data_IF_356251693393
#
_entry.id   IF_356251693393
#
_cell.length_a   1.000
_cell.length_b   1.000
_cell.length_c   1.000
_cell.angle_alpha   90.00
_cell.angle_beta   90.00
_cell.angle_gamma   90.00
#
_symmetry.space_group_name_H-M   'P 1'
#
loop_
_entity.id
_entity.type
_entity.pdbx_description
1 polymer ?
#
# COMPACT_ATOMS: atom_id res chain seq x y z
N UNK A 1 34.39 -45.26 31.62
CA UNK A 1 33.72 -46.15 30.80
C UNK A 1 32.67 -45.87 29.84
N UNK A 2 33.13 -45.87 28.66
CA UNK A 2 32.80 -46.58 27.68
C UNK A 2 31.52 -47.23 27.59
N UNK A 3 30.79 -46.49 26.47
CA UNK A 3 30.39 -47.18 25.40
C UNK A 3 29.69 -46.60 24.47
N UNK A 4 30.27 -46.26 23.02
CA UNK A 4 29.97 -45.73 21.97
C UNK A 4 29.14 -47.19 20.91
N UNK A 5 28.31 -47.19 20.18
CA UNK A 5 28.64 -47.45 18.92
C UNK A 5 27.69 -46.60 17.66
N UNK A 6 28.44 -46.58 17.05
CA UNK A 6 28.45 -46.60 14.98
C UNK A 6 27.24 -47.44 14.52
N UNK A 7 26.25 -46.98 13.58
CA UNK A 7 26.16 -47.92 12.53
C UNK A 7 25.67 -46.92 11.93
N UNK A 8 26.15 -46.77 10.30
CA UNK A 8 26.54 -46.88 8.88
C UNK A 8 25.50 -46.92 7.95
N UNK A 9 25.28 -46.15 7.51
CA UNK A 9 25.28 -46.37 5.66
C UNK A 9 24.28 -47.16 4.85
N UNK A 10 23.36 -46.59 4.47
CA UNK A 10 23.26 -47.26 3.12
C UNK A 10 22.41 -46.26 2.10
N UNK A 11 23.06 -45.89 1.03
CA UNK A 11 22.98 -45.02 -0.02
C UNK A 11 22.47 -46.35 -1.17
N UNK A 12 21.00 -45.99 -1.49
CA UNK A 12 20.32 -46.64 -2.48
C UNK A 12 19.93 -45.63 -3.76
N UNK A 13 20.79 -45.28 -5.07
CA UNK A 13 20.53 -44.82 -6.33
C UNK A 13 20.30 -46.00 -6.47
N UNK A 14 19.08 -45.21 -7.03
CA UNK A 14 17.86 -45.62 -8.49
C UNK A 14 17.91 -45.07 -9.30
N UNK A 15 18.91 -45.68 -10.78
CA UNK A 15 18.35 -45.43 -12.03
C UNK A 15 17.27 -45.30 -12.83
N UNK A 16 16.86 -44.17 -12.97
CA UNK A 16 15.76 -44.05 -14.29
C UNK A 16 16.12 -44.10 -15.43
N UNK A 17 16.50 -44.78 -16.56
CA UNK A 17 16.80 -44.92 -17.78
C UNK A 17 15.44 -44.08 -18.68
N UNK A 18 15.37 -43.18 -19.39
CA UNK A 18 14.39 -42.62 -19.65
C UNK A 18 14.46 -42.88 -21.24
N UNK A 19 13.97 -43.81 -21.81
CA UNK A 19 14.36 -44.10 -23.25
C UNK A 19 13.37 -42.83 -23.92
N UNK A 20 13.85 -41.89 -24.90
CA UNK A 20 13.50 -41.09 -25.99
C UNK A 20 13.02 -41.28 -27.05
N UNK A 21 11.75 -42.00 -27.56
CA UNK A 21 11.56 -42.11 -28.95
C UNK A 21 11.19 -40.73 -29.57
N UNK A 22 11.71 -40.46 -30.38
CA UNK A 22 11.76 -39.19 -31.65
C UNK A 22 10.60 -40.04 -32.75
N UNK A 23 9.43 -38.83 -32.56
CA UNK A 23 8.72 -39.02 -33.73
C UNK A 23 8.70 -38.09 -34.63
N UNK A 24 9.49 -38.04 -35.70
CA UNK A 24 9.71 -36.98 -36.98
C UNK A 24 8.56 -37.42 -37.66
N UNK A 25 7.66 -36.14 -37.56
CA UNK A 25 6.54 -35.71 -38.50
C UNK A 25 6.86 -34.42 -39.61
N UNK A 26 6.59 -35.11 -40.68
CA UNK A 26 7.12 -34.03 -42.22
C UNK A 26 5.91 -32.96 -41.83
N UNK A 27 6.86 -31.53 -42.11
CA UNK A 27 5.35 -30.57 -42.11
C UNK A 27 6.03 -30.47 -44.02
N UNK A 28 4.88 -30.66 -44.37
CA UNK A 28 4.34 -29.61 -45.88
C UNK A 28 4.41 -28.26 -45.30
N UNK A 29 4.71 -27.45 -46.32
CA UNK A 29 5.12 -26.14 -46.46
C UNK A 29 3.61 -25.42 -46.91
N UNK A 30 2.62 -24.39 -46.33
CA UNK A 30 1.35 -24.06 -46.58
C UNK A 30 1.89 -22.75 -47.41
N UNK A 31 1.82 -22.50 -48.13
CA UNK A 31 1.57 -20.77 -49.14
C UNK A 31 0.86 -19.97 -48.30
N UNK A 32 1.22 -18.74 -47.43
CA UNK A 32 0.72 -18.00 -47.28
C UNK A 32 0.73 -16.94 -48.27
N UNK A 33 -1.10 -16.95 -48.51
CA UNK A 33 -1.41 -16.15 -49.20
C UNK A 33 -1.98 -14.68 -48.41
N UNK A 34 -1.35 -13.48 -48.97
CA UNK A 34 -1.12 -12.47 -48.60
C UNK A 34 -2.42 -11.56 -49.01
N UNK A 35 -3.30 -10.89 -47.94
CA UNK A 35 -4.24 -10.07 -48.58
C UNK A 35 -3.58 -8.72 -49.07
N UNK A 36 -4.08 -8.00 -50.05
CA UNK A 36 -3.89 -7.07 -50.01
C UNK A 36 -4.65 -5.76 -49.46
N UNK A 37 -3.78 -4.90 -48.97
CA UNK A 37 -5.42 -3.67 -47.76
C UNK A 37 -5.74 -3.07 -48.71
N UNK A 38 -7.46 -2.91 -48.75
CA UNK A 38 -8.23 -1.85 -49.85
C UNK A 38 -7.53 -0.32 -49.26
N UNK A 39 -7.74 0.16 -50.61
CA UNK A 39 -7.52 2.09 -50.76
C UNK A 39 -8.04 2.82 -49.26
N UNK A 40 -7.49 3.97 -49.41
CA UNK A 40 -7.17 4.71 -48.43
C UNK A 40 -8.98 5.48 -48.33
N UNK A 41 -9.62 5.32 -47.44
CA UNK A 41 -10.41 6.04 -47.20
C UNK A 41 -10.46 7.15 -46.12
N UNK A 42 -10.21 8.21 -46.40
CA UNK A 42 -9.92 9.60 -45.81
C UNK A 42 -10.93 9.89 -45.05
N UNK A 43 -10.49 9.07 -43.19
CA UNK A 43 -11.16 9.57 -42.34
C UNK A 43 -10.81 11.21 -42.37
N UNK A 44 -11.82 11.99 -42.30
CA UNK A 44 -11.62 13.71 -41.40
C UNK A 44 -11.79 13.40 -39.85
N UNK A 45 -10.57 13.59 -39.28
CA UNK A 45 -10.20 13.40 -38.29
C UNK A 45 -11.36 14.36 -37.30
N UNK A 46 -12.39 15.03 -37.03
CA UNK A 46 -13.15 15.81 -36.28
C UNK A 46 -11.89 15.84 -34.60
N UNK A 47 -11.31 16.50 -34.32
CA UNK A 47 -10.74 16.60 -32.92
C UNK A 47 -11.40 16.58 -32.03
N UNK A 48 -11.72 15.80 -31.19
CA UNK A 48 -12.53 15.84 -30.39
C UNK A 48 -11.59 16.73 -29.09
N UNK A 49 -12.24 18.03 -28.85
CA UNK A 49 -11.38 18.80 -27.87
C UNK A 49 -12.12 17.78 -26.40
N UNK A 50 -10.85 17.44 -26.03
CA UNK A 50 -11.24 16.62 -24.58
C UNK A 50 -10.90 17.78 -23.77
N UNK A 51 -11.98 17.92 -23.13
CA UNK A 51 -12.58 18.97 -22.21
C UNK A 51 -11.64 18.31 -20.90
N UNK A 52 -10.29 18.21 -20.75
CA UNK A 52 -9.95 17.84 -19.24
C UNK A 52 -10.52 18.30 -17.99
N UNK A 53 -11.36 17.83 -17.60
CA UNK A 53 -11.89 17.61 -16.31
C UNK A 53 -10.95 17.77 -15.43
N UNK A 54 -11.27 18.66 -14.46
CA UNK A 54 -10.12 19.04 -13.68
C UNK A 54 -10.25 18.14 -12.35
N UNK A 55 -9.31 17.58 -12.23
CA UNK A 55 -9.39 16.18 -11.37
C UNK A 55 -9.75 16.91 -10.56
N UNK A 56 -10.76 16.04 -9.65
CA UNK A 56 -11.27 16.48 -8.03
C UNK A 56 -10.06 15.67 -6.69
N UNK A 57 -9.00 15.35 -7.49
CA UNK A 57 -8.25 14.73 -6.29
C UNK A 57 -6.76 16.25 -6.32
N UNK A 58 -6.67 16.27 -5.05
CA UNK A 58 -5.95 17.30 -4.64
C UNK A 58 -4.50 16.29 -4.06
N UNK A 59 -3.37 16.84 -4.32
CA UNK A 59 -2.03 15.93 -4.10
C UNK A 59 -1.46 16.82 -2.74
N UNK A 60 -1.48 15.85 -1.94
CA UNK A 60 -0.58 16.22 -0.72
C UNK A 60 0.36 16.34 -0.53
N UNK A 61 1.40 15.72 -1.38
CA UNK A 61 2.81 16.06 -1.41
C UNK A 61 3.36 17.34 -2.74
N UNK A 62 3.78 17.78 -2.78
CA UNK A 62 4.72 18.39 -3.63
C UNK A 62 5.72 17.50 -4.07
N UNK A 63 6.20 17.89 -5.62
CA UNK A 63 6.86 17.42 -6.47
C UNK A 63 8.17 16.99 -5.53
N UNK A 64 8.99 17.67 -5.32
CA UNK A 64 10.51 17.89 -4.60
C UNK A 64 10.30 18.59 -3.38
N UNK A 65 9.43 18.84 -2.37
CA UNK A 65 9.33 18.97 -1.42
C UNK A 65 8.83 18.64 0.16
N UNK A 66 8.43 18.89 1.10
CA UNK A 66 8.18 18.46 2.02
C UNK A 66 7.26 20.23 2.59
N UNK A 67 6.72 20.75 1.67
CA UNK A 67 6.20 21.95 1.92
C UNK A 67 4.86 22.02 2.65
N UNK A 68 4.34 22.08 3.84
CA UNK A 68 3.37 22.03 4.46
C UNK A 68 3.15 20.57 5.13
N UNK A 69 4.20 20.30 5.52
CA UNK A 69 4.68 18.60 5.91
C UNK A 69 5.91 19.06 7.02
N UNK A 70 5.53 18.56 8.33
CA UNK A 70 6.97 18.17 9.23
C UNK A 70 7.36 16.71 9.68
N UNK A 71 8.71 16.65 9.41
CA UNK A 71 9.34 15.41 10.34
C UNK A 71 8.52 15.09 11.54
N UNK A 72 7.73 14.12 11.85
CA UNK A 72 7.17 13.87 13.15
C UNK A 72 8.10 13.61 14.26
N UNK A 73 8.04 14.17 15.20
CA UNK A 73 9.18 13.84 16.16
C UNK A 73 8.75 12.92 17.36
N UNK A 74 9.34 11.54 16.98
CA UNK A 74 8.93 10.16 17.69
C UNK A 74 9.89 10.38 18.55
N UNK A 75 11.07 11.13 18.44
CA UNK A 75 12.31 10.72 19.58
C UNK A 75 13.32 9.14 18.97
N UNK A 76 13.69 9.33 17.89
CA UNK A 76 14.31 8.30 17.25
C UNK A 76 14.03 7.72 15.95
N UNK A 77 13.26 9.65 15.24
CA UNK A 77 13.09 9.06 13.31
C UNK A 77 14.36 9.06 12.22
N UNK A 78 14.21 8.21 11.43
CA UNK A 78 15.01 8.43 10.05
C UNK A 78 14.71 9.61 9.44
N UNK A 79 15.55 9.73 8.59
CA UNK A 79 14.96 10.75 7.45
C UNK A 79 13.62 10.62 6.50
N UNK A 80 13.24 11.63 6.02
CA UNK A 80 11.97 11.77 5.44
C UNK A 80 12.61 12.81 4.42
N UNK A 81 12.01 12.51 3.01
CA UNK A 81 12.57 13.53 2.04
C UNK A 81 11.88 13.10 0.80
N UNK A 82 11.37 13.78 -0.58
CA UNK A 82 10.27 13.99 -1.31
C UNK A 82 11.26 14.28 -2.60
N UNK A 83 11.63 13.59 -3.13
CA UNK A 83 12.20 13.42 -4.47
C UNK A 83 11.20 13.15 -5.91
N UNK A 84 11.05 13.60 -6.85
CA UNK A 84 10.11 13.49 -8.07
C UNK A 84 8.83 12.84 -7.36
N UNK A 85 8.17 13.40 -6.76
CA UNK A 85 6.33 13.00 -6.45
C UNK A 85 6.48 12.15 -5.14
N UNK A 86 7.86 11.35 -4.67
CA UNK A 86 8.02 10.19 -4.15
C UNK A 86 8.64 10.54 -2.84
N UNK A 87 7.38 10.08 -1.53
CA UNK A 87 8.33 10.54 -0.38
C UNK A 87 9.01 8.96 0.28
N UNK A 88 10.09 9.23 0.54
CA UNK A 88 10.86 8.23 1.28
C UNK A 88 10.80 8.40 2.67
N UNK A 89 10.92 7.38 3.47
CA UNK A 89 10.66 7.69 4.57
C UNK A 89 11.70 6.48 5.16
N UNK A 90 12.87 6.78 5.86
CA UNK A 90 14.27 6.03 6.26
C UNK A 90 13.52 5.30 7.51
N UNK A 91 14.37 4.59 8.22
CA UNK A 91 14.06 3.39 9.24
C UNK A 91 14.33 4.68 10.92
N UNK A 92 13.22 4.55 11.49
CA UNK A 92 13.26 5.07 12.73
C UNK A 92 14.05 4.05 13.76
N UNK A 93 13.96 4.33 15.38
CA UNK A 93 14.22 3.64 16.26
C UNK A 93 12.84 4.21 17.39
N UNK A 94 11.67 4.11 17.52
CA UNK A 94 11.66 2.85 16.32
C UNK A 94 11.07 2.87 15.14
N UNK A 95 10.29 4.61 14.95
CA UNK A 95 9.20 5.02 13.92
C UNK A 95 10.36 6.78 12.99
N UNK A 96 9.30 6.52 11.90
CA UNK A 96 9.67 7.56 11.07
C UNK A 96 8.50 7.84 10.73
N UNK A 97 8.27 9.29 10.46
CA UNK A 97 6.74 9.65 9.60
C UNK A 97 6.77 11.35 9.14
N UNK A 98 5.74 11.68 8.61
CA UNK A 98 5.73 12.73 8.73
C UNK A 98 3.89 13.49 8.87
N UNK A 99 4.03 15.00 9.43
CA UNK A 99 2.62 15.26 10.24
C UNK A 99 2.37 16.29 9.09
N UNK A 100 1.21 16.84 8.93
CA UNK A 100 0.85 17.78 8.19
C UNK A 100 0.46 19.27 9.21
N UNK A 101 1.24 20.24 8.70
CA UNK A 101 1.47 21.44 9.20
C UNK A 101 -0.04 22.47 9.17
N UNK A 102 -0.87 21.98 8.03
CA UNK A 102 -2.09 22.75 7.52
C UNK A 102 -3.16 21.95 8.39
N UNK A 103 -3.97 23.46 8.29
CA UNK A 103 -5.08 23.57 9.62
C UNK A 103 -6.42 22.75 8.70
N UNK A 104 -6.17 22.79 7.25
CA UNK A 104 -7.89 23.04 6.57
C UNK A 104 -8.02 21.76 6.06
N UNK A 105 -6.99 20.32 5.96
CA UNK A 105 -7.80 19.30 6.03
C UNK A 105 -8.98 18.74 6.64
N UNK A 106 -9.77 18.27 6.01
CA UNK A 106 -11.53 17.76 6.22
C UNK A 106 -11.52 17.11 7.10
N UNK A 107 -12.15 17.30 8.36
CA UNK A 107 -12.67 16.35 9.20
C UNK A 107 -13.30 15.22 8.88
N UNK A 108 -13.91 15.07 7.76
CA UNK A 108 -15.34 14.17 7.30
C UNK A 108 -15.44 14.43 5.94
N UNK A 109 -16.19 13.76 5.13
CA UNK A 109 -16.33 13.39 3.81
C UNK A 109 -15.54 13.99 2.91
N UNK A 110 -14.44 13.13 3.31
CA UNK A 110 -13.15 12.86 2.33
C UNK A 110 -13.17 11.01 1.62
N UNK A 111 -12.18 11.06 0.63
CA UNK A 111 -10.85 10.07 0.45
C UNK A 111 -9.85 10.47 0.06
N UNK A 112 -9.06 9.95 0.94
CA UNK A 112 -7.25 9.76 0.43
C UNK A 112 -7.34 8.56 -0.48
N UNK A 113 -6.52 8.55 -1.16
CA UNK A 113 -5.67 7.19 -1.93
C UNK A 113 -4.36 7.53 -2.05
N UNK A 114 -3.24 6.61 -2.10
CA UNK A 114 -1.98 6.40 -2.29
C UNK A 114 -1.30 5.43 -3.02
N UNK A 115 -0.20 5.16 -3.54
CA UNK A 115 0.19 4.03 -3.37
C UNK A 115 1.64 4.01 -2.41
N UNK A 116 2.28 2.78 -1.87
CA UNK A 116 3.74 2.46 -1.11
C UNK A 116 4.01 1.21 -1.59
N UNK A 117 5.00 1.24 -0.94
CA UNK A 117 5.95 0.12 -1.05
C UNK A 117 6.73 0.28 0.02
N UNK A 118 6.47 -1.12 0.69
CA UNK A 118 8.06 -1.00 1.50
C UNK A 118 9.53 -1.63 0.92
N UNK A 119 10.51 -1.01 1.18
CA UNK A 119 11.29 -0.83 0.69
C UNK A 119 12.24 -1.92 1.33
N UNK A 120 12.20 -2.03 2.68
CA UNK A 120 13.18 -2.65 3.57
C UNK A 120 12.06 -2.83 5.29
N UNK A 121 12.45 -3.71 5.93
CA UNK A 121 11.74 -4.07 6.88
C UNK A 121 10.67 -5.08 6.85
N UNK A 122 10.10 -5.62 8.24
CA UNK A 122 9.18 -6.28 8.37
C UNK A 122 7.94 -5.53 9.21
N UNK A 123 7.57 -5.02 9.42
CA UNK A 123 6.35 -4.13 10.11
C UNK A 123 5.94 -3.17 9.44
N UNK A 124 4.77 -2.39 9.88
CA UNK A 124 4.01 -1.54 9.21
C UNK A 124 4.49 -0.37 8.44
N UNK A 125 4.48 0.11 7.02
CA UNK A 125 4.65 0.67 6.12
C UNK A 125 4.02 2.05 5.72
N UNK A 126 2.61 1.49 6.25
CA UNK A 126 1.57 2.43 6.06
C UNK A 126 0.79 3.14 7.19
N UNK A 127 0.97 3.11 7.88
CA UNK A 127 0.51 3.75 8.83
C UNK A 127 0.04 5.40 8.98
N UNK A 128 -1.61 5.50 8.22
CA UNK A 128 -1.83 6.91 8.44
C UNK A 128 -2.99 7.14 8.96
N UNK A 129 -2.62 8.68 10.27
CA UNK A 129 -3.55 8.88 10.95
C UNK A 129 -4.58 10.50 10.27
N UNK A 130 -5.95 9.97 10.31
CA UNK A 130 -6.98 11.00 9.67
C UNK A 130 -7.58 11.46 10.62
N UNK A 131 -8.52 12.79 10.65
CA UNK A 131 -9.92 12.86 11.52
C UNK A 131 -10.71 11.93 11.00
N UNK A 132 -12.08 11.50 12.13
CA UNK A 132 -12.99 11.03 11.84
C UNK A 132 -14.07 11.53 12.97
N UNK A 133 -14.58 13.23 12.09
CA UNK A 133 -15.36 13.96 13.15
C UNK A 133 -14.26 15.36 13.62
N UNK A 134 -14.53 15.03 14.91
CA UNK A 134 -13.42 15.88 16.13
C UNK A 134 -12.54 14.47 16.61
N UNK A 135 -12.94 12.82 16.20
CA UNK A 135 -11.85 12.30 16.93
C UNK A 135 -10.46 12.19 15.48
N UNK A 136 -9.89 10.86 16.06
CA UNK A 136 -9.09 10.63 14.80
C UNK A 136 -8.78 9.00 15.05
N UNK A 137 -7.92 8.80 13.94
CA UNK A 137 -7.59 7.07 13.84
C UNK A 137 -6.65 7.17 12.79
N UNK A 138 -6.34 6.05 13.30
CA UNK A 138 -5.11 5.90 11.90
C UNK A 138 -5.44 3.94 11.21
N UNK A 139 -5.10 4.03 10.25
CA UNK A 139 -5.48 2.99 8.92
C UNK A 139 -3.74 2.16 9.09
N UNK A 140 -3.78 1.37 9.87
CA UNK A 140 -2.50 0.64 9.65
C UNK A 140 -2.47 -0.68 8.29
N UNK A 141 -1.19 -0.25 7.80
CA UNK A 141 -0.61 -1.92 7.03
C UNK A 141 0.18 -2.74 7.26
N UNK A 142 0.42 -3.78 7.11
CA UNK A 142 1.33 -4.50 7.61
C UNK A 142 2.15 -4.01 8.81
N UNK A 143 1.23 -4.60 10.20
CA UNK A 143 1.58 -4.29 11.22
C UNK A 143 1.94 -5.86 11.98
N UNK A 144 2.11 -5.53 13.34
CA UNK A 144 2.33 -6.90 13.82
C UNK A 144 3.17 -7.72 13.27
N UNK A 145 4.86 -7.45 12.70
CA UNK A 145 5.06 -8.34 12.27
C UNK A 145 5.01 -8.71 10.80
N UNK A 146 4.17 -7.40 10.05
CA UNK A 146 4.47 -7.03 8.53
C UNK A 146 3.08 -7.73 8.00
N UNK A 147 2.26 -8.13 8.65
CA UNK A 147 0.94 -8.85 7.89
C UNK A 147 -0.60 -8.06 8.72
N UNK A 148 -0.86 -7.68 9.50
CA UNK A 148 -1.52 -6.94 10.13
C UNK A 148 -2.23 -5.61 9.69
N UNK A 149 -3.31 -5.89 9.02
CA UNK A 149 -4.52 -4.67 8.51
C UNK A 149 -5.74 -4.08 9.27
N UNK A 150 -6.10 -3.24 9.80
CA UNK A 150 -6.91 -2.51 10.43
C UNK A 150 -6.92 -0.95 11.17
N UNK A 151 -8.08 -0.90 11.42
CA UNK A 151 -8.03 0.74 12.06
C UNK A 151 -7.45 0.83 13.67
N UNK A 152 -6.57 1.30 14.01
CA UNK A 152 -6.20 1.88 15.34
C UNK A 152 -6.43 3.23 16.17
N UNK A 153 -7.14 3.31 16.92
CA UNK A 153 -8.44 2.43 17.57
C UNK A 153 -9.96 2.53 17.84
N UNK A 154 -10.38 1.47 18.01
CA UNK A 154 -11.81 1.55 17.99
C UNK A 154 -12.33 1.12 19.11
N UNK A 155 -12.78 2.13 19.92
CA UNK A 155 -13.66 1.98 21.70
C UNK A 155 -12.43 1.16 22.03
N UNK A 156 -11.44 1.85 22.19
CA UNK A 156 -9.52 1.79 22.69
C UNK A 156 -9.32 0.26 22.92
N UNK A 157 -9.75 -0.39 21.60
CA UNK A 157 -8.95 -1.74 21.00
C UNK A 157 -8.73 -1.18 19.83
N UNK A 158 -6.77 -1.51 19.76
CA UNK A 158 -6.34 -1.26 18.88
C UNK A 158 -6.39 -2.75 17.27
N UNK A 159 -5.85 -2.02 16.28
CA UNK A 159 -5.78 -2.75 15.12
C UNK A 159 -5.64 -4.62 15.02
N UNK A 160 -5.36 -5.22 16.20
CA UNK A 160 -5.25 -6.38 16.57
C UNK A 160 -6.21 -6.99 16.95
N UNK A 161 -6.98 -6.10 18.13
CA UNK A 161 -8.19 -6.35 18.51
C UNK A 161 -9.88 -5.98 18.66
N UNK A 162 -9.21 -5.42 17.32
CA UNK A 162 -10.76 -4.48 17.00
C UNK A 162 -11.12 -5.51 15.84
N UNK A 163 -12.59 -4.91 15.74
CA UNK A 163 -13.73 -6.00 14.65
C UNK A 163 -12.63 -5.46 13.34
N UNK A 164 -12.13 -4.85 13.07
CA UNK A 164 -11.49 -3.95 11.83
C UNK A 164 -10.08 -5.22 11.72
N UNK A 165 -9.78 -6.06 12.48
CA UNK A 165 -8.55 -6.62 12.51
C UNK A 165 -8.58 -7.39 11.05
N UNK A 166 -7.53 -7.52 10.21
CA UNK A 166 -7.53 -8.30 9.13
C UNK A 166 -6.14 -8.51 8.93
N UNK A 167 -5.83 -9.91 7.84
CA UNK A 167 -4.23 -9.77 7.64
C UNK A 167 -4.38 -10.07 5.81
N UNK A 168 -2.94 -9.64 5.30
CA UNK A 168 -2.56 -9.41 4.07
C UNK A 168 -1.45 -9.84 3.96
N UNK A 169 -0.35 -10.30 3.11
CA UNK A 169 1.03 -10.48 3.07
C UNK A 169 1.56 -9.32 1.82
N UNK A 170 2.48 -8.77 2.49
CA UNK A 170 2.80 -7.80 1.70
C UNK A 170 4.19 -8.21 1.59
N UNK A 171 4.67 -8.00 0.14
CA UNK A 171 6.22 -8.29 -0.47
C UNK A 171 7.16 -7.20 -0.52
N UNK A 172 8.11 -6.76 0.19
CA UNK A 172 9.21 -5.66 0.20
C UNK A 172 9.29 -5.40 -1.65
N UNK A 173 9.59 -4.39 -1.48
CA UNK A 173 9.74 -3.72 -3.17
C UNK A 173 9.05 -3.74 -4.27
N UNK A 174 7.19 -4.34 -3.78
CA UNK A 174 5.76 -4.35 -4.71
C UNK A 174 5.58 -3.00 -3.97
N UNK A 175 4.95 -2.17 -4.79
CA UNK A 175 3.37 -1.36 -4.89
C UNK A 175 2.57 -1.65 -4.76
N UNK A 176 1.75 -1.20 -3.70
CA UNK A 176 0.37 -1.52 -3.32
C UNK A 176 -0.58 -0.21 -3.16
N UNK A 177 -1.52 0.01 -3.87
CA UNK A 177 -2.18 0.83 -3.84
C UNK A 177 -3.51 0.68 -2.86
N UNK A 178 -3.44 2.16 -2.24
CA UNK A 178 -4.39 2.36 -0.82
C UNK A 178 -5.29 3.41 -1.05
N UNK A 179 -6.29 3.19 -0.16
CA UNK A 179 -7.66 4.10 -0.02
C UNK A 179 -8.25 4.19 0.81
N UNK A 180 -8.68 5.28 1.22
CA UNK A 180 -9.43 5.25 2.95
C UNK A 180 -10.53 6.21 2.54
N UNK A 181 -12.06 6.21 2.52
CA UNK A 181 -12.86 6.93 2.78
C UNK A 181 -13.61 6.97 3.98
N UNK A 182 -13.72 8.03 4.55
CA UNK A 182 -14.25 8.79 5.57
C UNK A 182 -15.61 9.44 5.03
N UNK A 183 -16.57 8.98 5.52
CA UNK A 183 -18.10 9.61 5.55
C UNK A 183 -18.55 10.11 6.91
N UNK A 184 -19.59 10.40 7.12
CA UNK A 184 -20.94 10.51 8.16
C UNK A 184 -21.34 9.78 8.85
N UNK A 185 -20.91 8.27 7.96
CA UNK A 185 -21.73 7.21 8.41
C UNK A 185 -20.51 6.13 8.54
N UNK A 186 -19.65 5.60 7.86
CA UNK A 186 -19.05 4.58 7.96
C UNK A 186 -17.20 5.79 7.64
N UNK A 187 -16.39 4.36 8.05
CA UNK A 187 -15.03 4.44 7.76
C UNK A 187 -14.82 2.96 6.58
N UNK A 188 -14.34 3.14 5.28
CA UNK A 188 -13.99 2.37 4.54
C UNK A 188 -12.67 2.08 4.29
N UNK A 189 -11.71 1.05 3.76
CA UNK A 189 -10.43 0.82 3.27
C UNK A 189 -10.51 0.37 2.22
N UNK A 190 -9.66 -0.08 1.50
CA UNK A 190 -8.83 -0.81 0.27
C UNK A 190 -7.78 -0.53 0.11
N UNK A 191 -7.35 -2.18 -0.42
CA UNK A 191 -6.00 -2.45 -0.84
C UNK A 191 -6.01 -3.02 -2.43
N UNK A 192 -5.77 -2.23 -3.72
CA UNK A 192 -5.26 -3.00 -4.43
C UNK A 192 -6.77 -3.36 -5.38
N UNK A 193 -8.04 -2.29 -4.67
CA UNK A 193 -9.32 -2.32 -5.06
C UNK A 193 -10.26 -2.95 -4.34
N UNK A 194 -9.49 -4.11 -3.71
CA UNK A 194 -10.22 -4.88 -2.84
C UNK A 194 -10.31 -4.10 -1.52
N UNK A 195 -11.72 -3.92 -0.94
CA UNK A 195 -12.05 -3.69 -0.01
C UNK A 195 -11.52 -4.39 1.19
N UNK A 196 -10.94 -3.94 2.36
CA UNK A 196 -10.40 -4.53 3.51
C UNK A 196 -11.06 -4.69 4.45
N UNK A 197 -11.92 -3.63 4.82
CA UNK A 197 -12.77 -2.72 6.39
C UNK A 197 -13.65 -2.65 5.83
N UNK A 198 -15.10 -2.06 6.55
CA UNK A 198 -15.89 -1.26 6.52
C UNK A 198 -16.50 -0.98 7.60
N UNK A 199 -16.39 -0.20 8.41
CA UNK A 199 -16.57 0.42 9.83
C UNK A 199 -18.05 1.23 9.59
N UNK A 200 -19.29 0.91 10.73
CA UNK A 200 -20.21 1.99 11.14
C UNK A 200 -19.81 2.90 12.29
N UNK A 201 -19.37 4.06 12.14
CA UNK A 201 -18.90 5.00 13.33
C UNK A 201 -20.25 5.46 14.00
N UNK A 202 -21.56 5.06 14.05
CA UNK A 202 -22.37 5.39 15.04
C UNK A 202 -22.27 4.02 16.07
N UNK A 203 -21.91 4.58 17.19
CA UNK A 203 -22.03 4.32 19.02
C UNK A 203 -20.57 3.96 19.26
N UNK A 204 -19.58 4.36 18.32
CA UNK A 204 -18.25 4.27 18.30
C UNK A 204 -17.03 5.70 18.86
N UNK A 205 -15.97 5.07 18.75
CA UNK A 205 -15.04 6.17 19.50
C UNK A 205 -13.69 5.87 19.02
N UNK A 206 -13.57 6.53 17.72
CA UNK A 206 -12.33 6.57 17.45
C UNK A 206 -10.95 7.73 18.58
N UNK A 207 -9.58 6.90 18.27
CA UNK A 207 -8.54 7.27 19.07
C UNK A 207 -7.30 7.07 18.40
N UNK A 208 -6.42 7.33 18.85
CA UNK A 208 -5.04 7.52 18.22
C UNK A 208 -4.30 6.11 19.26
N UNK A 209 -3.47 5.29 19.20
CA UNK A 209 -2.44 4.95 20.12
C UNK A 209 -1.36 5.59 20.65
N UNK A 210 -0.68 6.01 21.31
CA UNK A 210 0.13 7.18 22.24
C UNK A 210 1.09 7.69 21.45
N UNK A 211 1.83 6.45 20.41
CA UNK A 211 2.93 6.75 19.63
C UNK A 211 2.56 7.01 18.11
N UNK A 212 1.64 7.13 17.98
CA UNK A 212 1.11 7.95 16.56
C UNK A 212 0.31 9.28 17.54
N UNK A 213 0.29 9.58 18.37
CA UNK A 213 -0.47 10.63 18.65
C UNK A 213 -0.02 11.47 18.65
N UNK A 214 1.39 12.26 17.98
CA UNK A 214 1.59 13.59 17.18
C UNK A 214 1.56 13.05 15.61
N UNK A 215 0.77 12.36 15.21
CA UNK A 215 0.76 12.22 13.57
C UNK A 215 -0.74 13.20 13.35
N UNK A 216 -1.22 13.60 14.52
CA UNK A 216 -2.54 14.58 13.99
C UNK A 216 -2.13 16.09 13.20
N UNK A 217 -2.93 16.40 12.51
CA UNK A 217 -4.26 15.81 12.39
C UNK A 217 -4.05 14.96 11.10
N UNK A 218 -3.25 15.19 9.96
CA UNK A 218 -2.89 14.13 9.07
C UNK A 218 -1.77 13.64 9.00
N UNK A 219 -1.28 12.38 8.88
CA UNK A 219 0.22 11.88 8.99
C UNK A 219 0.29 10.86 8.46
N UNK A 220 1.99 10.60 7.90
CA UNK A 220 2.21 9.20 7.86
C UNK A 220 3.40 8.30 7.98
N UNK A 221 3.46 7.44 8.98
CA UNK A 221 4.50 6.77 9.70
C UNK A 221 4.29 5.40 9.30
N UNK A 222 5.97 4.75 9.53
CA UNK A 222 6.35 3.57 9.71
C UNK A 222 7.14 3.06 10.62
N UNK A 223 7.34 2.00 10.97
CA UNK A 223 7.59 0.91 12.34
C UNK A 223 8.68 0.14 12.13
N UNK A 224 10.07 0.37 12.07
CA UNK A 224 10.79 -0.29 11.56
C UNK A 224 11.04 -0.55 10.23
N UNK A 225 10.95 -0.48 9.54
CA UNK A 225 10.38 0.01 7.82
C UNK A 225 11.20 0.70 7.59
N UNK A 226 11.71 0.78 6.06
CA UNK A 226 11.55 1.79 4.54
C UNK A 226 10.98 1.78 3.79
N UNK A 227 10.09 3.36 3.30
CA UNK A 227 9.02 3.50 2.62
C UNK A 227 9.33 4.09 1.68
N UNK A 228 8.44 4.03 0.51
CA UNK A 228 8.55 4.73 -0.95
C UNK A 228 7.07 5.03 -0.52
N UNK A 229 6.58 6.19 -0.89
CA UNK A 229 5.06 6.68 -0.78
C UNK A 229 5.19 7.63 -1.98
N UNK A 230 3.92 7.34 -3.29
CA UNK A 230 3.90 8.15 -4.26
C UNK A 230 2.30 8.57 -4.49
N UNK A 231 2.10 9.35 -5.64
CA UNK A 231 0.10 10.01 -5.30
C UNK A 231 -0.10 9.60 -4.22
N UNK A 232 -0.22 10.74 -3.28
CA UNK A 232 -1.13 10.39 -2.27
C UNK A 232 -1.45 11.70 -2.38
N UNK A 233 -2.78 11.65 -2.36
CA UNK A 233 -3.96 12.64 -2.86
C UNK A 233 -5.52 12.83 -2.02
N UNK A 234 -5.90 13.42 -2.06
CA UNK A 234 -7.65 13.35 -1.50
C UNK A 234 -8.75 14.13 -2.44
N UNK A 235 -9.91 13.55 -2.04
CA UNK A 235 -10.90 15.23 -2.77
C UNK A 235 -12.00 14.81 -1.40
N UNK A 236 -12.78 15.63 -1.68
CA UNK A 236 -13.99 16.06 -0.90
C UNK A 236 -15.09 15.17 -1.73
N UNK A 237 -15.72 14.22 -0.93
CA UNK A 237 -16.73 13.56 -1.28
C UNK A 237 -18.37 14.65 -0.63
N UNK A 238 -19.28 14.37 -1.54
CA UNK A 238 -20.59 14.94 -1.25
C UNK A 238 -21.61 13.86 -0.02
#
# INVERSE_FOLDING_TARGET
MLFTPLLRNFCLAVSATVLSTQFAMAQTPLKKVIPQPPASAKVETKAVESTATESKWKPLLEKDSLKGWEITNFGGEGTAEVNEGVLRLDRGEPMTGITTIRKDFPKENFEMRWKASRVDGSDFFAGVTFPVGDEFCSLICGGWGGGLVGLSSINNSDASENETTGFQSFKNKQWYAFRVRVDKKTITAWIDDKEILKVEREGKKFSLRGEVFKSKPLGYCVFQSIVDVKEWEYQIIE
#
